data_IF_370226278929
#
_entry.id   IF_370226278929
#
_cell.length_a   1.000
_cell.length_b   1.000
_cell.length_c   1.000
_cell.angle_alpha   90.00
_cell.angle_beta   90.00
_cell.angle_gamma   90.00
#
_symmetry.space_group_name_H-M   'P 1'
#
loop_
_entity.id
_entity.type
_entity.pdbx_description
1 polymer ?
#
# COMPACT_ATOMS: atom_id res chain seq x y z
N UNK A 1 -4.63 1.68 44.20
CA UNK A 1 -5.59 2.46 42.55
C UNK A 1 -4.78 1.60 41.59
N UNK A 2 -6.08 1.67 40.48
CA UNK A 2 -6.32 1.11 39.63
C UNK A 2 -5.09 2.28 38.45
N UNK A 3 -4.26 1.57 37.10
CA UNK A 3 -3.76 1.50 36.40
C UNK A 3 -4.73 1.68 35.05
N UNK A 4 -5.20 2.76 34.37
CA UNK A 4 -5.68 2.62 33.12
C UNK A 4 -4.38 2.62 31.94
N UNK A 5 -4.26 1.85 30.99
CA UNK A 5 -3.53 2.39 29.68
C UNK A 5 -3.91 2.75 28.55
N UNK A 6 -4.34 3.94 28.04
CA UNK A 6 -5.37 4.61 27.30
C UNK A 6 -4.21 4.62 25.68
N UNK A 7 -4.44 3.72 24.60
CA UNK A 7 -3.54 3.70 23.67
C UNK A 7 -4.57 4.93 22.87
N UNK A 8 -3.91 6.01 23.04
CA UNK A 8 -4.35 7.18 22.50
C UNK A 8 -3.54 7.71 20.95
N UNK A 9 -2.20 7.36 20.67
CA UNK A 9 -1.50 7.40 19.85
C UNK A 9 -1.13 5.96 19.00
N UNK A 10 -1.67 6.25 17.71
CA UNK A 10 -1.88 4.94 16.83
C UNK A 10 -1.13 4.51 16.53
N UNK A 11 -0.39 3.11 16.53
CA UNK A 11 0.87 2.01 16.63
C UNK A 11 0.58 1.60 14.79
N UNK A 12 -0.57 2.17 14.70
CA UNK A 12 -0.59 0.57 13.30
C UNK A 12 -0.76 2.11 12.04
N UNK A 13 -1.26 3.07 11.99
CA UNK A 13 -0.90 3.92 11.01
C UNK A 13 0.46 4.95 11.09
N UNK A 14 0.26 5.65 9.71
CA UNK A 14 1.76 6.23 9.18
C UNK A 14 1.30 8.57 9.44
N UNK A 15 0.11 8.55 9.86
CA UNK A 15 -0.40 9.85 10.35
C UNK A 15 0.15 10.49 11.13
N UNK A 16 0.25 11.73 11.09
CA UNK A 16 0.41 12.35 12.56
C UNK A 16 -1.00 12.66 13.10
N UNK A 17 -0.80 12.37 15.20
CA UNK A 17 -1.87 12.38 15.35
C UNK A 17 -2.15 13.84 15.61
N UNK A 18 -3.48 14.06 15.72
CA UNK A 18 -3.92 15.64 15.96
C UNK A 18 -4.15 15.69 17.65
N UNK A 19 -3.22 16.43 18.00
CA UNK A 19 -2.88 16.72 19.37
C UNK A 19 -4.42 17.36 19.68
N UNK A 20 -5.08 18.11 19.13
CA UNK A 20 -6.83 18.89 20.12
C UNK A 20 -7.45 17.24 19.85
N UNK A 21 -7.75 16.45 19.14
CA UNK A 21 -8.90 15.52 18.94
C UNK A 21 -7.97 14.62 20.15
N UNK A 22 -6.82 14.48 20.30
CA UNK A 22 -6.33 13.65 21.70
C UNK A 22 -6.49 13.97 22.97
N UNK A 23 -6.21 15.26 22.99
CA UNK A 23 -6.16 15.92 24.10
C UNK A 23 -8.06 15.90 24.85
N UNK A 24 -8.81 16.24 23.95
CA UNK A 24 -10.59 15.86 23.84
C UNK A 24 -10.64 14.58 24.50
N UNK A 25 -10.02 13.19 23.63
CA UNK A 25 -10.30 12.22 24.32
C UNK A 25 -9.65 11.90 25.32
N UNK A 26 -8.39 12.49 25.57
CA UNK A 26 -8.21 12.13 26.99
C UNK A 26 -8.69 12.87 27.87
N UNK A 27 -9.24 14.31 28.14
CA UNK A 27 -10.32 14.64 28.67
C UNK A 27 -11.31 14.15 29.03
N UNK A 28 -12.17 13.42 28.19
CA UNK A 28 -13.38 12.66 28.19
C UNK A 28 -13.05 11.14 29.05
N UNK A 29 -11.60 10.55 28.89
CA UNK A 29 -11.39 9.39 29.30
C UNK A 29 -11.27 9.97 30.86
N UNK A 30 -10.56 10.71 31.53
CA UNK A 30 -10.13 11.53 32.71
C UNK A 30 -11.34 11.45 33.27
N UNK A 31 -12.33 12.24 32.75
CA UNK A 31 -13.68 12.24 33.27
C UNK A 31 -14.64 10.77 33.95
N UNK A 32 -14.26 9.77 32.39
CA UNK A 32 -15.04 9.21 32.93
C UNK A 32 -14.81 7.67 33.51
N UNK A 33 -13.27 8.10 34.73
CA UNK A 33 -12.99 7.44 35.60
C UNK A 33 -13.24 7.98 36.95
N UNK A 34 -13.11 6.86 37.77
CA UNK A 34 -13.35 7.13 39.18
C UNK A 34 -11.81 7.61 39.74
N UNK A 35 -11.96 8.46 40.49
CA UNK A 35 -10.95 8.80 41.15
C UNK A 35 -9.70 8.26 41.75
N UNK A 36 -9.86 7.26 41.62
CA UNK A 36 -9.32 6.35 42.02
C UNK A 36 -8.04 5.46 40.90
N UNK A 37 -8.40 6.05 39.50
CA UNK A 37 -8.22 5.38 38.45
C UNK A 37 -6.90 6.46 37.75
N UNK A 38 -5.70 5.68 37.92
CA UNK A 38 -4.57 6.50 37.15
C UNK A 38 -4.54 6.27 35.93
N UNK A 39 -4.65 7.21 34.70
CA UNK A 39 -4.72 7.53 33.61
C UNK A 39 -3.48 7.59 32.70
N UNK A 40 -2.78 6.35 32.01
CA UNK A 40 -1.23 6.70 31.97
C UNK A 40 -1.58 6.20 30.11
N UNK A 41 -1.40 7.47 29.15
CA UNK A 41 -1.49 7.37 27.90
C UNK A 41 0.20 6.68 27.32
N UNK A 42 -0.90 6.15 26.12
CA UNK A 42 0.20 5.06 25.32
C UNK A 42 0.03 5.26 23.81
N UNK A 43 0.86 4.24 23.35
CA UNK A 43 0.72 4.02 21.84
C UNK A 43 -0.70 2.55 22.07
N UNK A 44 -1.25 2.71 20.78
CA UNK A 44 -2.77 1.65 20.49
C UNK A 44 -1.91 0.26 20.61
N UNK A 45 -1.16 -0.21 19.98
CA UNK A 45 -0.24 -1.08 20.07
C UNK A 45 0.90 -0.93 19.69
N UNK A 46 1.56 -2.12 19.66
CA UNK A 46 3.47 -1.91 19.18
C UNK A 46 3.87 -1.09 18.21
N UNK A 47 4.25 -0.38 18.04
CA UNK A 47 4.90 0.67 16.82
C UNK A 47 5.98 -0.22 15.81
N UNK A 48 6.23 -2.01 16.03
CA UNK A 48 6.85 -2.97 15.04
C UNK A 48 6.26 -2.73 13.62
N UNK A 49 4.75 -1.85 13.68
CA UNK A 49 4.02 -2.34 12.36
C UNK A 49 3.79 -0.38 11.78
N UNK A 50 4.63 -0.03 12.39
CA UNK A 50 5.18 1.70 11.44
C UNK A 50 6.71 1.80 11.09
N UNK A 51 7.04 2.04 10.37
CA UNK A 51 8.49 2.60 9.93
C UNK A 51 9.12 3.83 11.09
N UNK A 52 10.55 3.16 11.16
CA UNK A 52 11.09 3.74 12.24
C UNK A 52 11.91 5.54 12.28
N UNK A 53 11.64 5.79 11.63
CA UNK A 53 11.44 7.37 11.12
C UNK A 53 11.89 7.97 10.25
N UNK A 54 11.47 8.98 10.11
CA UNK A 54 11.40 9.81 8.95
C UNK A 54 12.60 10.50 8.05
N UNK A 55 13.77 10.55 9.87
CA UNK A 55 15.05 11.37 9.22
C UNK A 55 15.62 10.90 8.07
N UNK A 56 15.65 9.89 7.51
CA UNK A 56 16.25 9.37 6.07
C UNK A 56 15.45 8.79 4.75
N UNK A 57 14.11 9.91 5.03
CA UNK A 57 13.39 9.91 3.93
C UNK A 57 13.97 11.37 3.13
N UNK A 58 14.88 11.53 2.50
CA UNK A 58 15.86 12.33 1.89
C UNK A 58 14.54 13.05 0.68
N UNK A 59 14.35 11.78 -0.01
CA UNK A 59 13.71 12.14 -1.16
C UNK A 59 12.01 12.81 -1.34
N UNK A 60 11.33 12.53 -0.22
CA UNK A 60 9.76 12.54 -0.07
C UNK A 60 10.26 14.00 0.51
N UNK A 61 8.93 15.29 -0.17
CA UNK A 61 9.26 15.94 0.11
C UNK A 61 8.43 17.03 1.22
N UNK A 62 9.09 17.99 1.63
CA UNK A 62 8.69 18.12 3.20
C UNK A 62 7.51 18.28 3.72
N UNK A 63 6.37 18.59 2.78
CA UNK A 63 4.89 19.23 2.36
C UNK A 63 4.18 17.40 2.48
N UNK A 64 4.83 16.08 2.17
CA UNK A 64 3.88 15.34 2.66
C UNK A 64 4.58 14.73 3.81
N UNK A 65 6.17 14.68 4.27
CA UNK A 65 6.37 14.69 5.73
C UNK A 65 5.61 14.79 6.96
N UNK A 66 5.67 16.87 6.52
CA UNK A 66 4.44 16.99 8.11
C UNK A 66 3.18 16.47 8.26
N UNK A 67 2.67 15.51 7.58
CA UNK A 67 1.82 14.88 7.41
C UNK A 67 1.68 13.59 8.03
N UNK A 68 3.35 12.95 8.30
CA UNK A 68 3.60 11.46 8.91
C UNK A 68 3.96 11.51 10.21
N UNK A 69 3.68 10.81 10.30
CA UNK A 69 4.21 10.01 12.37
C UNK A 69 4.82 8.60 11.98
N UNK A 70 6.47 8.12 12.08
CA UNK A 70 6.81 7.19 12.33
C UNK A 70 6.94 6.79 13.75
N UNK A 71 7.99 5.73 13.77
CA UNK A 71 8.02 4.99 15.18
C UNK A 71 8.47 6.14 16.51
N UNK A 72 9.38 6.41 16.05
CA UNK A 72 10.49 7.78 16.75
C UNK A 72 9.42 8.65 17.17
N UNK A 73 8.78 9.23 16.10
CA UNK A 73 7.81 10.66 15.50
C UNK A 73 7.48 10.62 17.04
N UNK A 74 6.07 9.24 16.75
CA UNK A 74 4.85 8.78 17.28
C UNK A 74 5.58 8.41 18.98
N UNK A 75 6.78 8.43 19.24
CA UNK A 75 7.60 8.62 20.52
C UNK A 75 7.08 9.98 21.14
N UNK A 76 7.53 11.10 20.41
CA UNK A 76 7.78 12.41 20.51
C UNK A 76 6.04 12.38 20.74
N UNK A 77 5.22 12.27 20.18
CA UNK A 77 4.06 12.72 20.27
C UNK A 77 3.35 12.55 21.13
N UNK A 78 4.35 11.16 22.10
CA UNK A 78 3.45 10.65 23.10
C UNK A 78 3.98 11.86 24.52
N UNK A 79 5.09 12.05 24.04
CA UNK A 79 5.83 12.46 25.35
C UNK A 79 4.99 14.25 25.72
N UNK A 80 5.09 14.97 24.48
CA UNK A 80 4.51 15.99 24.30
C UNK A 80 2.72 16.01 24.94
N UNK A 81 2.54 14.86 24.41
CA UNK A 81 0.67 14.49 24.66
C UNK A 81 0.93 14.66 26.30
N UNK A 82 1.53 13.97 26.95
CA UNK A 82 1.76 13.51 28.05
C UNK A 82 1.75 15.16 28.79
N UNK A 83 2.79 15.95 28.41
CA UNK A 83 2.77 17.44 29.00
C UNK A 83 1.59 18.21 28.67
N UNK A 84 1.05 17.86 27.37
CA UNK A 84 0.27 18.70 27.40
C UNK A 84 -1.41 18.33 27.80
N UNK A 85 -1.34 16.96 28.14
CA UNK A 85 -2.47 16.63 28.95
C UNK A 85 -2.53 16.96 30.51
N UNK A 86 -1.55 17.74 31.16
CA UNK A 86 -1.19 17.74 32.42
C UNK A 86 -1.60 19.45 32.59
N UNK A 87 -1.28 20.18 31.54
CA UNK A 87 -1.47 21.51 31.54
C UNK A 87 -3.30 21.76 31.70
N UNK A 88 -3.51 23.40 32.15
CA UNK A 88 -5.23 23.97 32.40
C UNK A 88 -5.33 24.02 30.54
N UNK A 89 -6.56 23.93 29.86
CA UNK A 89 -7.20 23.75 28.62
C UNK A 89 -6.28 25.30 28.69
N UNK A 90 -6.60 26.81 28.38
CA UNK A 90 -5.94 28.12 28.06
C UNK A 90 -4.35 28.00 28.16
N UNK A 91 -3.79 27.31 28.86
CA UNK A 91 -2.11 26.59 28.75
C UNK A 91 -1.85 26.12 27.67
N UNK A 92 -2.58 25.17 27.27
CA UNK A 92 -2.41 24.21 25.98
C UNK A 92 -2.03 25.12 24.88
N UNK A 93 -3.33 25.73 24.57
CA UNK A 93 -3.51 26.87 23.00
C UNK A 93 -1.91 27.35 23.07
N UNK A 94 -1.12 28.07 23.98
CA UNK A 94 0.25 28.96 23.62
C UNK A 94 0.98 27.72 23.50
N UNK A 95 1.37 26.60 23.89
CA UNK A 95 2.34 25.20 23.84
C UNK A 95 3.02 25.11 22.54
N UNK A 96 3.80 25.57 21.76
CA UNK A 96 4.86 25.28 20.71
C UNK A 96 4.18 24.39 20.05
N UNK A 97 4.16 23.19 20.51
CA UNK A 97 3.86 22.23 20.27
C UNK A 97 2.45 21.62 19.43
N UNK A 98 1.50 22.45 20.48
CA UNK A 98 0.29 22.23 20.21
C UNK A 98 0.09 23.19 18.67
N UNK A 99 0.53 24.36 18.94
CA UNK A 99 0.23 25.37 17.59
C UNK A 99 1.06 24.60 16.36
N UNK A 100 1.95 24.23 16.51
CA UNK A 100 2.71 23.56 14.88
C UNK A 100 2.07 22.16 14.75
N UNK A 101 1.52 21.81 15.74
CA UNK A 101 0.42 20.56 15.42
C UNK A 101 -0.46 20.88 14.61
N UNK A 102 -1.30 22.04 15.07
CA UNK A 102 -2.92 22.62 14.50
C UNK A 102 -2.87 23.09 12.94
N UNK A 103 -1.58 23.69 12.81
CA UNK A 103 -0.98 23.91 12.02
C UNK A 103 -1.06 23.07 10.54
N UNK A 104 -0.50 22.09 10.92
CA UNK A 104 -0.54 21.04 9.50
C UNK A 104 -2.34 20.48 9.18
N UNK A 105 -2.93 20.65 10.45
CA UNK A 105 -4.51 20.43 10.12
C UNK A 105 -5.11 21.42 9.57
N UNK A 106 -4.94 22.70 9.96
CA UNK A 106 -5.52 24.07 9.14
C UNK A 106 -5.55 23.89 7.77
N UNK A 107 -4.67 23.47 7.00
CA UNK A 107 -4.08 23.15 5.84
C UNK A 107 -4.78 22.11 4.91
N UNK A 108 -5.37 22.38 4.06
CA UNK A 108 -6.15 21.06 3.23
C UNK A 108 -4.88 20.85 2.11
N UNK A 109 -5.03 19.48 2.47
CA UNK A 109 -3.86 18.60 1.89
C UNK A 109 -4.57 18.18 0.28
N UNK A 110 -4.23 18.70 -0.32
CA UNK A 110 -4.28 18.50 -2.10
C UNK A 110 -3.98 16.99 -2.44
N UNK A 111 -5.24 16.62 -2.46
CA UNK A 111 -4.92 14.96 -2.49
C UNK A 111 -6.71 14.66 -3.32
N UNK A 112 -7.04 15.83 -3.80
CA UNK A 112 -8.29 15.38 -4.40
C UNK A 112 -8.10 15.00 -5.88
N UNK A 113 -8.50 14.65 -6.57
CA UNK A 113 -8.91 14.76 -7.96
C UNK A 113 -10.52 14.58 -8.49
N UNK A 114 -10.99 15.57 -9.01
CA UNK A 114 -12.23 15.83 -9.26
C UNK A 114 -13.04 14.96 -10.50
N UNK A 115 -12.25 14.17 -11.01
CA UNK A 115 -12.88 13.42 -11.79
C UNK A 115 -13.48 11.95 -11.31
N UNK A 116 -12.43 11.42 -10.38
CA UNK A 116 -12.33 10.74 -9.24
C UNK A 116 -13.93 10.48 -8.61
N UNK A 117 -13.75 11.63 -8.00
CA UNK A 117 -15.15 12.01 -7.09
C UNK A 117 -16.63 12.22 -8.26
N UNK A 118 -16.14 12.44 -8.90
CA UNK A 118 -17.37 12.87 -10.17
C UNK A 118 -17.96 10.78 -10.37
N UNK A 119 -16.74 9.89 -10.83
CA UNK A 119 -17.39 9.05 -10.78
C UNK A 119 -17.99 8.17 -9.76
N UNK A 120 -16.99 8.27 -9.05
CA UNK A 120 -17.75 7.78 -7.45
C UNK A 120 -19.47 8.14 -7.35
N UNK A 121 -19.67 9.38 -7.27
CA UNK A 121 -20.85 9.90 -7.30
C UNK A 121 -21.74 9.50 -8.04
N UNK A 122 -21.56 9.01 -9.16
CA UNK A 122 -22.32 8.15 -10.50
C UNK A 122 -22.24 6.56 -10.51
N UNK A 123 -21.51 5.97 -9.13
CA UNK A 123 -21.98 4.82 -9.25
C UNK A 123 -23.29 4.41 -8.97
N UNK A 124 -23.54 3.19 -9.62
CA UNK A 124 -25.30 2.40 -9.02
C UNK A 124 -25.10 1.08 -8.70
N UNK A 125 -26.00 1.43 -7.75
CA UNK A 125 -26.04 -0.79 -7.37
C UNK A 125 -26.13 -1.84 -8.49
N UNK A 126 -26.09 -1.40 -9.91
CA UNK A 126 -26.52 -2.28 -11.25
C UNK A 126 -25.15 -2.38 -11.31
N UNK A 127 -23.60 -1.73 -11.22
CA UNK A 127 -22.15 -1.38 -11.56
C UNK A 127 -21.49 -2.35 -10.09
N UNK A 128 -22.34 -2.75 -9.20
CA UNK A 128 -21.75 -3.69 -8.41
C UNK A 128 -22.00 -4.99 -8.57
N UNK A 129 -22.91 -5.47 -9.54
CA UNK A 129 -23.45 -6.69 -10.19
C UNK A 129 -22.55 -7.41 -11.44
N UNK A 130 -21.90 -8.32 -11.31
CA UNK A 130 -20.60 -8.57 -12.36
C UNK A 130 -21.64 -9.88 -13.56
N UNK A 131 -21.59 -9.21 -14.74
CA UNK A 131 -22.68 -9.89 -15.67
C UNK A 131 -21.57 -10.42 -16.79
N UNK A 132 -22.07 -11.78 -17.67
CA UNK A 132 -23.16 -12.66 -16.83
C UNK A 132 -22.73 -13.04 -15.73
N UNK A 133 -23.95 -14.15 -14.65
CA UNK A 133 -23.92 -14.76 -13.37
C UNK A 133 -22.93 -15.67 -13.38
N UNK A 134 -22.58 -15.82 -12.52
CA UNK A 134 -21.40 -17.07 -12.32
C UNK A 134 -21.94 -18.43 -12.83
N UNK A 135 -22.83 -18.82 -12.63
CA UNK A 135 -23.31 -20.07 -13.53
C UNK A 135 -23.06 -19.73 -15.24
N UNK A 136 -23.41 -18.88 -15.68
CA UNK A 136 -23.27 -18.73 -16.67
C UNK A 136 -21.82 -18.86 -17.18
N UNK A 137 -21.32 -17.94 -17.15
CA UNK A 137 -19.71 -17.45 -17.06
C UNK A 137 -19.23 -19.16 -17.11
N UNK A 138 -19.23 -19.85 -15.94
CA UNK A 138 -18.51 -21.04 -15.77
C UNK A 138 -19.10 -21.66 -17.07
N UNK A 139 -20.18 -22.29 -17.47
CA UNK A 139 -20.60 -22.89 -18.76
C UNK A 139 -19.83 -22.33 -19.92
N UNK A 140 -19.24 -21.19 -19.92
CA UNK A 140 -19.08 -20.48 -21.43
C UNK A 140 -17.38 -20.66 -20.96
N UNK A 141 -17.34 -20.53 -20.20
CA UNK A 141 -15.25 -20.60 -19.82
C UNK A 141 -15.09 -22.24 -20.04
N UNK A 142 -16.14 -22.96 -19.67
CA UNK A 142 -15.96 -24.45 -19.79
C UNK A 142 -15.42 -25.07 -20.76
N UNK A 143 -17.06 -24.28 -21.76
CA UNK A 143 -16.92 -24.72 -23.57
C UNK A 143 -15.48 -24.37 -24.08
N UNK A 144 -15.10 -22.91 -24.20
CA UNK A 144 -14.24 -22.02 -24.71
C UNK A 144 -13.02 -22.29 -24.11
N UNK A 145 -12.33 -23.00 -22.96
CA UNK A 145 -11.16 -23.33 -22.60
C UNK A 145 -11.19 -24.77 -22.59
N UNK A 146 -11.77 -25.63 -22.84
CA UNK A 146 -11.75 -27.22 -23.30
C UNK A 146 -10.56 -27.80 -22.05
N UNK A 147 -10.45 -27.40 -20.50
CA UNK A 147 -9.55 -27.84 -19.94
C UNK A 147 -10.06 -28.88 -19.39
N UNK A 148 -9.30 -29.93 -18.73
CA UNK A 148 -9.48 -30.91 -18.23
C UNK A 148 -10.07 -31.20 -16.50
N UNK A 149 -10.57 -31.39 -16.14
CA UNK A 149 -11.48 -31.36 -15.23
C UNK A 149 -10.70 -31.12 -13.93
N UNK A 150 -9.39 -31.38 -13.54
CA UNK A 150 -8.42 -30.86 -13.02
C UNK A 150 -7.11 -30.28 -13.25
N UNK A 151 -7.14 -29.14 -13.86
CA UNK A 151 -6.31 -28.71 -15.05
C UNK A 151 -4.90 -28.40 -13.72
N UNK A 152 -3.83 -28.58 -14.60
CA UNK A 152 -2.48 -27.99 -13.66
C UNK A 152 -2.08 -26.88 -14.15
N UNK A 153 -1.04 -26.47 -12.97
CA UNK A 153 -1.11 -24.94 -13.17
C UNK A 153 0.18 -24.45 -12.15
N UNK A 154 0.84 -23.18 -12.36
CA UNK A 154 1.50 -22.77 -11.05
C UNK A 154 0.68 -21.40 -10.65
N UNK A 155 1.85 -21.10 -9.34
CA UNK A 155 1.14 -19.52 -9.12
C UNK A 155 1.04 -18.30 -9.37
N UNK A 156 1.46 -18.52 -10.91
CA UNK A 156 1.70 -16.95 -11.30
C UNK A 156 3.42 -16.28 -11.46
N UNK A 157 3.92 -16.37 -10.46
CA UNK A 157 5.38 -16.21 -10.44
C UNK A 157 6.68 -16.99 -10.36
N UNK A 158 6.99 -16.40 -11.23
CA UNK A 158 8.40 -17.36 -11.02
C UNK A 158 9.98 -16.72 -10.48
N UNK A 159 10.99 -17.45 -10.03
CA UNK A 159 12.00 -17.20 -9.43
C UNK A 159 12.50 -15.62 -9.81
N UNK A 160 13.01 -14.73 -9.16
CA UNK A 160 13.58 -14.04 -9.53
C UNK A 160 15.00 -14.45 -10.07
N UNK A 161 15.77 -14.23 -10.44
CA UNK A 161 17.22 -14.89 -11.04
C UNK A 161 18.02 -13.45 -10.82
N UNK A 162 19.68 -13.53 -10.54
CA UNK A 162 20.22 -12.83 -10.21
C UNK A 162 20.06 -12.19 -11.29
N UNK A 163 19.95 -12.41 -12.97
CA UNK A 163 20.26 -11.36 -14.16
C UNK A 163 19.00 -10.82 -14.22
N UNK A 164 18.10 -11.25 -14.35
CA UNK A 164 16.49 -10.40 -14.51
C UNK A 164 16.70 -9.30 -12.96
N UNK A 165 17.29 -9.82 -11.94
CA UNK A 165 17.26 -8.44 -11.25
C UNK A 165 18.82 -7.24 -11.15
N UNK A 166 19.54 -7.94 -12.13
CA UNK A 166 20.49 -6.82 -12.69
C UNK A 166 20.02 -6.19 -13.57
N UNK A 167 18.99 -6.91 -14.61
CA UNK A 167 18.69 -6.13 -15.51
C UNK A 167 17.79 -4.71 -15.48
N UNK A 168 17.22 -5.32 -13.85
CA UNK A 168 16.31 -4.03 -13.28
C UNK A 168 16.74 -3.44 -12.71
N UNK A 169 17.71 -3.40 -12.12
CA UNK A 169 18.75 -2.66 -11.64
C UNK A 169 19.66 -1.49 -12.50
N UNK A 170 20.01 -2.33 -13.86
CA UNK A 170 20.56 -1.46 -14.82
C UNK A 170 19.46 -0.11 -15.58
N UNK A 171 18.24 -1.07 -15.89
CA UNK A 171 17.33 0.06 -16.28
C UNK A 171 16.67 1.08 -14.99
N UNK A 172 17.00 0.85 -14.06
CA UNK A 172 16.88 1.56 -12.90
C UNK A 172 17.34 2.67 -12.61
N UNK A 173 18.56 2.79 -13.09
CA UNK A 173 19.57 3.95 -12.78
C UNK A 173 19.97 4.11 -14.32
N UNK A 174 19.02 4.11 -15.45
CA UNK A 174 19.10 4.40 -16.90
C UNK A 174 20.24 3.96 -17.75
N UNK A 175 21.05 2.63 -17.23
CA UNK A 175 22.31 2.02 -17.76
C UNK A 175 21.78 1.68 -19.00
N UNK A 176 20.33 0.91 -19.43
CA UNK A 176 19.74 0.65 -20.74
C UNK A 176 18.36 1.11 -20.84
N UNK A 177 17.70 1.25 -22.13
CA UNK A 177 16.67 1.96 -22.34
C UNK A 177 15.86 1.14 -21.91
N UNK A 178 14.38 1.91 -22.03
CA UNK A 178 12.88 1.43 -21.27
C UNK A 178 13.01 0.03 -22.88
N UNK A 179 12.83 0.09 -24.06
CA UNK A 179 13.12 -0.59 -24.81
C UNK A 179 13.98 -2.06 -24.81
N UNK A 180 15.16 -1.57 -24.24
CA UNK A 180 15.68 -3.15 -23.99
C UNK A 180 15.54 -3.75 -22.67
N UNK A 181 15.23 -2.81 -21.77
CA UNK A 181 14.59 -4.09 -20.84
C UNK A 181 13.62 -4.74 -20.76
N UNK A 182 12.50 -4.07 -21.67
CA UNK A 182 11.32 -4.52 -22.54
C UNK A 182 11.33 -5.83 -23.09
N UNK A 183 12.20 -6.20 -24.37
CA UNK A 183 12.68 -7.21 -24.86
C UNK A 183 13.23 -7.93 -24.41
N UNK A 184 13.85 -7.66 -22.95
CA UNK A 184 14.40 -8.45 -22.15
C UNK A 184 13.77 -9.51 -21.67
N UNK A 185 12.32 -8.76 -20.63
CA UNK A 185 11.30 -9.16 -19.74
C UNK A 185 10.47 -9.84 -21.05
N UNK A 186 10.27 -9.45 -22.44
CA UNK A 186 9.63 -10.14 -23.55
C UNK A 186 10.16 -11.98 -23.41
N UNK A 187 11.16 -12.17 -23.90
CA UNK A 187 12.22 -13.01 -24.18
C UNK A 187 12.21 -13.98 -22.57
N UNK A 188 12.30 -13.20 -21.17
CA UNK A 188 12.26 -14.19 -20.09
C UNK A 188 10.62 -14.57 -20.00
N UNK A 189 9.31 -14.28 -20.61
CA UNK A 189 7.86 -14.27 -20.51
C UNK A 189 8.20 -15.64 -21.64
N UNK A 190 8.55 -15.55 -22.76
CA UNK A 190 8.84 -16.86 -23.83
C UNK A 190 9.42 -17.68 -23.22
N UNK A 191 11.08 -17.85 -22.78
CA UNK A 191 11.19 -18.84 -22.40
C UNK A 191 10.45 -19.61 -21.22
N UNK A 192 9.86 -18.86 -20.44
CA UNK A 192 9.12 -19.24 -19.09
C UNK A 192 7.97 -20.20 -20.20
N UNK A 193 7.53 -19.93 -20.98
CA UNK A 193 6.11 -19.96 -21.40
C UNK A 193 6.07 -21.81 -22.06
N UNK A 194 6.90 -21.39 -23.12
CA UNK A 194 7.73 -22.66 -23.57
C UNK A 194 7.81 -23.66 -22.56
N UNK A 195 8.50 -23.41 -21.52
CA UNK A 195 9.39 -24.25 -20.18
C UNK A 195 7.98 -25.19 -20.37
N UNK A 196 6.92 -24.12 -19.52
CA UNK A 196 5.91 -24.96 -19.29
C UNK A 196 5.19 -25.87 -20.34
N UNK A 197 5.02 -25.46 -21.58
CA UNK A 197 4.27 -26.79 -22.37
C UNK A 197 5.29 -27.53 -22.25
N UNK A 198 6.78 -27.63 -22.47
CA UNK A 198 7.65 -28.88 -22.50
C UNK A 198 6.98 -29.59 -21.50
N UNK A 199 6.88 -29.01 -20.16
CA UNK A 199 6.35 -30.51 -19.19
C UNK A 199 5.49 -30.35 -19.04
N UNK A 200 4.11 -29.92 -19.94
CA UNK A 200 2.93 -30.43 -19.79
C UNK A 200 1.84 -29.80 -18.99
N UNK A 201 2.05 -28.27 -18.49
CA UNK A 201 1.24 -27.71 -17.65
C UNK A 201 -0.39 -27.32 -18.61
N UNK A 202 -1.14 -27.56 -17.92
CA UNK A 202 -2.71 -27.44 -18.65
C UNK A 202 -2.84 -25.63 -19.08
N UNK A 203 -2.36 -25.02 -18.05
CA UNK A 203 -2.88 -23.46 -18.06
C UNK A 203 -1.43 -22.79 -17.42
N UNK A 204 -0.87 -22.25 -18.51
CA UNK A 204 0.11 -21.72 -17.90
C UNK A 204 0.29 -20.34 -17.81
N UNK A 205 1.23 -19.60 -17.44
CA UNK A 205 1.73 -18.33 -16.74
C UNK A 205 2.41 -17.83 -16.97
N UNK A 206 2.59 -16.29 -17.37
CA UNK A 206 3.72 -15.60 -18.05
C UNK A 206 4.90 -15.20 -16.84
N UNK A 207 5.05 -15.93 -15.92
CA UNK A 207 6.18 -15.89 -14.81
C UNK A 207 6.24 -14.18 -13.81
N UNK A 208 5.56 -13.39 -14.31
CA UNK A 208 5.82 -11.99 -13.90
C UNK A 208 7.05 -11.44 -13.60
N UNK A 209 7.87 -11.44 -15.01
CA UNK A 209 8.81 -11.11 -14.51
C UNK A 209 9.35 -9.61 -14.69
N UNK A 210 8.33 -8.94 -15.47
CA UNK A 210 8.41 -7.13 -15.29
C UNK A 210 8.11 -6.72 -14.00
N UNK A 211 7.18 -7.64 -13.05
CA UNK A 211 7.34 -6.96 -11.36
C UNK A 211 8.25 -7.47 -10.34
N UNK A 212 8.63 -6.90 -9.35
CA UNK A 212 9.12 -7.65 -8.09
C UNK A 212 8.80 -8.15 -7.23
N UNK A 213 8.12 -6.95 -6.91
CA UNK A 213 6.56 -6.46 -5.52
C UNK A 213 5.33 -6.25 -6.17
N UNK A 214 4.38 -7.06 -6.23
CA UNK A 214 2.97 -6.50 -6.48
C UNK A 214 2.31 -5.39 -6.25
N UNK A 215 2.51 -5.15 -4.59
CA UNK A 215 1.73 -4.21 -4.03
C UNK A 215 2.57 -2.35 -4.86
N UNK A 216 3.56 -2.69 -4.64
CA UNK A 216 4.64 -2.01 -5.36
C UNK A 216 4.73 -1.58 -6.76
N UNK A 217 4.57 -2.77 -7.77
CA UNK A 217 4.40 -2.44 -8.87
C UNK A 217 3.29 -1.60 -9.11
N UNK A 218 1.98 -2.21 -8.65
CA UNK A 218 0.61 -1.74 -9.25
C UNK A 218 0.63 0.04 -8.40
N UNK A 219 1.22 0.14 -7.24
CA UNK A 219 1.03 1.34 -6.67
C UNK A 219 1.86 2.30 -7.39
N UNK A 220 3.28 1.74 -8.32
CA UNK A 220 3.81 3.15 -9.09
C UNK A 220 2.64 3.40 -10.72
N UNK A 221 2.00 2.15 -11.20
CA UNK A 221 1.29 2.67 -11.66
C UNK A 221 0.02 3.27 -11.77
N UNK A 222 -0.29 3.60 -10.56
CA UNK A 222 -1.67 4.48 -10.27
C UNK A 222 -1.29 5.83 -9.58
N UNK A 223 -1.96 6.99 -9.74
CA UNK A 223 -1.79 7.94 -9.19
C UNK A 223 -2.06 7.84 -8.06
N UNK A 224 -2.57 9.17 -6.65
CA UNK A 224 -2.55 8.94 -5.88
C UNK A 224 -1.87 8.31 -4.70
N UNK A 225 -0.84 7.21 -5.05
CA UNK A 225 0.33 6.57 -4.02
C UNK A 225 1.60 7.54 -3.97
N UNK A 226 2.13 7.63 -3.12
CA UNK A 226 3.60 7.58 -2.91
C UNK A 226 4.64 6.51 -2.47
N UNK A 227 6.50 7.19 -2.29
CA UNK A 227 6.92 5.77 -2.05
C UNK A 227 8.07 6.62 -1.45
N UNK A 228 8.35 5.79 -0.04
CA UNK A 228 9.51 5.96 0.54
C UNK A 228 10.58 5.45 0.15
N UNK A 229 11.47 6.02 1.15
CA UNK A 229 12.81 4.92 0.34
C UNK A 229 13.60 4.39 1.45
N UNK A 230 12.95 4.44 3.04
CA UNK A 230 13.65 4.01 4.32
C UNK A 230 12.43 3.45 5.10
N UNK A 231 11.26 3.89 4.76
CA UNK A 231 9.87 3.22 5.42
C UNK A 231 9.61 1.85 5.46
N UNK A 232 10.88 1.11 5.80
CA UNK A 232 10.65 -0.45 5.97
C UNK A 232 9.63 -0.90 7.25
N UNK A 233 9.10 -1.55 6.48
CA UNK A 233 8.40 -2.45 8.21
C UNK A 233 8.44 -3.99 8.52
N UNK A 234 8.29 -4.97 8.88
CA UNK A 234 7.78 -5.95 9.49
C UNK A 234 7.30 -6.75 9.16
N UNK A 235 7.24 -7.66 8.30
CA UNK A 235 5.76 -8.28 7.05
C UNK A 235 5.86 -9.47 8.21
N UNK A 236 5.60 -10.96 7.55
CA UNK A 236 5.77 -12.42 7.92
C UNK A 236 7.10 -12.80 7.84
N UNK A 237 7.41 -13.22 9.46
CA UNK A 237 8.72 -13.90 9.59
C UNK A 237 9.51 -12.91 9.23
N UNK A 238 10.68 -12.98 8.59
CA UNK A 238 11.86 -12.49 8.68
C UNK A 238 11.79 -11.17 7.87
N UNK A 239 10.86 -11.51 6.63
CA UNK A 239 10.98 -10.71 5.97
C UNK A 239 10.40 -9.09 5.74
N UNK A 240 10.89 -8.46 5.40
CA UNK A 240 10.39 -6.89 5.45
C UNK A 240 9.87 -6.56 3.95
N UNK A 241 8.69 -5.05 4.19
CA UNK A 241 8.16 -4.99 3.16
C UNK A 241 8.20 -3.50 3.71
N UNK A 242 7.92 -2.77 2.35
CA UNK A 242 7.78 -1.40 2.20
C UNK A 242 6.69 -0.79 1.70
N UNK A 243 5.59 -0.70 2.43
CA UNK A 243 4.39 -0.66 1.62
C UNK A 243 4.41 1.18 1.02
N UNK A 244 3.70 1.24 -0.24
CA UNK A 244 3.28 2.85 -0.72
C UNK A 244 2.47 3.33 0.08
N UNK A 245 2.48 4.51 -0.11
CA UNK A 245 1.26 5.23 0.83
C UNK A 245 0.17 5.37 0.17
N UNK A 246 -1.06 5.11 0.40
CA UNK A 246 -2.26 5.75 -0.28
C UNK A 246 -2.29 7.79 0.25
N UNK A 247 -2.07 8.74 -0.51
CA UNK A 247 -1.55 10.05 0.07
C UNK A 247 -3.22 10.42 -0.91
N UNK A 248 -3.67 9.92 -1.69
CA UNK A 248 -5.02 10.53 -2.31
C UNK A 248 -5.86 10.04 -3.06
N UNK A 249 -6.67 10.52 -3.97
CA UNK A 249 -7.87 10.09 -4.63
C UNK A 249 -6.79 8.74 -5.72
N UNK A 250 -7.18 7.62 -5.81
CA UNK A 250 -6.64 6.88 -6.37
C UNK A 250 -6.64 6.62 -7.84
N UNK A 251 -6.40 6.47 -9.09
CA UNK A 251 -6.96 6.16 -10.42
C UNK A 251 -5.98 5.67 -11.18
N UNK A 252 -5.87 5.24 -12.36
CA UNK A 252 -5.25 4.54 -13.45
C UNK A 252 -5.29 5.58 -14.42
N UNK A 253 -4.20 6.08 -15.11
CA UNK A 253 -4.05 6.94 -16.29
C UNK A 253 -3.95 6.02 -17.32
N UNK A 254 -3.45 4.90 -17.14
CA UNK A 254 -3.09 3.79 -18.68
C UNK A 254 -3.31 2.45 -18.02
N UNK A 255 -3.62 1.75 -19.37
CA UNK A 255 -3.50 0.33 -18.79
C UNK A 255 -2.53 -0.29 -18.38
N UNK A 256 -2.05 -1.10 -17.29
CA UNK A 256 -0.80 -1.69 -16.84
C UNK A 256 -0.47 -2.93 -17.00
N UNK A 257 -1.00 -4.08 -17.20
CA UNK A 257 -0.54 -5.67 -17.33
C UNK A 257 -1.53 -5.45 -18.85
N UNK A 258 -1.96 -4.94 -19.32
CA UNK A 258 -2.53 -5.31 -21.00
C UNK A 258 -1.41 -5.70 -21.81
N UNK A 259 -0.66 -4.91 -21.96
CA UNK A 259 0.80 -5.16 -23.41
C UNK A 259 1.32 -6.68 -22.77
N UNK A 260 1.48 -7.09 -21.38
CA UNK A 260 2.18 -8.35 -21.11
C UNK A 260 1.05 -9.23 -21.21
N UNK A 261 -0.12 -9.23 -21.30
CA UNK A 261 -1.20 -10.10 -21.13
C UNK A 261 -1.41 -10.55 -22.42
N UNK A 262 -1.33 -9.31 -23.52
CA UNK A 262 -1.43 -9.66 -24.73
C UNK A 262 -0.32 -10.25 -25.59
N UNK A 263 1.02 -9.45 -24.90
CA UNK A 263 2.05 -10.47 -25.07
C UNK A 263 2.16 -11.62 -25.25
N UNK A 264 1.69 -12.48 -23.71
CA UNK A 264 2.27 -13.90 -23.78
C UNK A 264 1.40 -14.47 -24.23
N UNK A 265 -0.26 -14.14 -24.87
CA UNK A 265 -0.74 -15.61 -25.71
C UNK A 265 -0.62 -15.21 -27.18
N UNK A 266 0.16 -14.21 -27.76
CA UNK A 266 0.14 -14.34 -29.37
C UNK A 266 1.52 -15.55 -29.79
N UNK A 267 1.73 -16.38 -28.40
CA UNK A 267 2.07 -17.23 -28.81
C UNK A 267 1.47 -19.05 -28.03
N UNK A 268 0.25 -18.45 -27.28
CA UNK A 268 -0.17 -20.01 -26.77
C UNK A 268 -1.62 -19.31 -25.72
N UNK A 269 -2.58 -20.92 -26.46
CA UNK A 269 -3.87 -20.32 -25.92
C UNK A 269 -4.59 -20.31 -25.06
N UNK A 270 -3.77 -20.67 -24.11
CA UNK A 270 -4.37 -21.23 -22.29
C UNK A 270 -3.51 -20.16 -21.50
N UNK A 271 -3.73 -19.39 -21.27
CA UNK A 271 -3.16 -18.40 -19.94
C UNK A 271 -4.07 -18.25 -18.47
N UNK A 272 -3.86 -17.98 -17.79
CA UNK A 272 -4.45 -17.97 -16.41
C UNK A 272 -5.43 -16.54 -16.52
N UNK A 273 -6.03 -16.52 -16.54
CA UNK A 273 -7.37 -15.45 -16.09
C UNK A 273 -6.66 -14.49 -15.30
N UNK A 274 -6.68 -14.46 -14.03
CA UNK A 274 -6.48 -13.43 -13.33
C UNK A 274 -5.47 -12.23 -13.75
N UNK A 275 -4.75 -12.27 -14.52
CA UNK A 275 -4.20 -11.25 -15.69
C UNK A 275 -4.99 -10.10 -15.75
N UNK A 276 -5.72 -10.96 -16.15
CA UNK A 276 -7.44 -10.41 -17.17
C UNK A 276 -8.74 -9.32 -16.49
N UNK A 277 -8.26 -8.54 -15.19
CA UNK A 277 -9.11 -7.95 -14.27
C UNK A 277 -9.09 -6.66 -14.81
#
# INVERSE_FOLDING_TARGET
GKLLFAGVVNGKNIWKNNYKKTLDLISSIKNACDNNINVVISTSCSLLHVPYTLKHEDKLADSYKIHFSFAEEKLTELAELGVLADKKQDKVKSENAYIDNQKVFEEERNCHNAEVKERLANIKEEDYVRLPLRSERQKLQKEKLGLPEFPTTTIGSFPQTKEIKAERAAYRKNEISEEEYTQYIKKQIADCVKWQEEIGLDVLVHGEYERNDMVEYFGEALEGYLFTQKAWVQSYGTRCVKPPVIWGDVYRKKPMTVDWSVYAPVSYTHLRAHETC
#
